data_IF_486725292019
#
_entry.id   IF_486725292019
#
_cell.length_a   1.000
_cell.length_b   1.000
_cell.length_c   1.000
_cell.angle_alpha   90.00
_cell.angle_beta   90.00
_cell.angle_gamma   90.00
#
_symmetry.space_group_name_H-M   'P 1'
#
loop_
_entity.id
_entity.type
_entity.pdbx_description
1 polymer ?
#
# COMPACT_ATOMS: atom_id res chain seq x y z
N UNK A 1 7.19 -2.39 -6.91
CA UNK A 1 8.07 -3.03 -6.28
C UNK A 1 9.04 -2.33 -6.64
N UNK A 2 9.61 -2.14 -7.79
CA UNK A 2 10.88 -1.19 -9.05
C UNK A 2 10.98 -0.23 -7.86
N UNK A 3 10.66 1.16 -7.60
CA UNK A 3 10.69 2.12 -6.65
C UNK A 3 12.05 1.88 -5.46
N UNK A 4 10.57 1.16 -4.52
CA UNK A 4 11.61 0.63 -3.22
C UNK A 4 12.80 0.08 -3.44
N UNK A 5 13.00 -1.12 -4.58
CA UNK A 5 14.33 -1.55 -4.57
C UNK A 5 15.49 -0.24 -4.92
N UNK A 6 14.90 0.46 -5.99
CA UNK A 6 16.00 1.36 -6.57
C UNK A 6 16.39 2.29 -5.18
N UNK A 7 15.34 2.82 -3.88
CA UNK A 7 15.31 3.58 -2.91
C UNK A 7 17.02 3.29 -2.33
N UNK A 8 16.06 1.56 -1.43
CA UNK A 8 17.50 0.54 -0.83
C UNK A 8 18.68 1.01 -1.70
N UNK A 9 18.62 0.86 -3.37
CA UNK A 9 20.05 0.67 -3.70
C UNK A 9 20.51 2.26 -3.64
N UNK A 10 20.46 3.25 -3.84
CA UNK A 10 20.13 4.38 -3.45
C UNK A 10 21.20 5.04 -2.14
N UNK A 11 20.15 4.46 -1.05
CA UNK A 11 20.88 4.28 0.45
C UNK A 11 21.79 3.74 0.19
N UNK A 12 22.16 2.64 -0.16
CA UNK A 12 23.69 1.42 -0.05
C UNK A 12 24.54 2.32 -0.44
N UNK A 13 24.27 2.69 -1.31
CA UNK A 13 25.30 3.79 -2.38
C UNK A 13 26.15 4.95 -1.39
N UNK A 14 24.65 5.72 -0.95
CA UNK A 14 25.47 6.45 0.22
C UNK A 14 26.20 5.86 1.33
N UNK A 15 25.57 4.91 1.97
CA UNK A 15 26.02 4.21 2.73
C UNK A 15 27.94 3.90 2.78
N UNK A 16 27.92 2.79 1.44
CA UNK A 16 29.17 2.87 0.56
C UNK A 16 30.16 3.90 0.59
N UNK A 17 29.69 4.89 0.12
CA UNK A 17 30.46 6.07 -0.15
C UNK A 17 31.05 6.78 1.13
N UNK A 18 30.46 6.73 2.18
CA UNK A 18 30.58 6.72 3.43
C UNK A 18 31.31 5.82 4.03
N UNK A 19 31.42 4.59 3.97
CA UNK A 19 32.39 3.58 4.41
C UNK A 19 33.58 3.50 3.28
N UNK A 20 33.78 3.77 2.46
CA UNK A 20 35.27 4.33 1.35
C UNK A 20 35.47 5.81 1.89
N UNK A 21 35.50 6.74 2.05
CA UNK A 21 35.93 8.08 2.77
C UNK A 21 36.51 7.10 4.09
N UNK A 22 36.09 6.61 5.14
CA UNK A 22 36.81 6.17 6.32
C UNK A 22 37.83 5.31 6.18
N UNK A 23 37.81 4.15 4.88
CA UNK A 23 38.76 3.15 4.18
C UNK A 23 40.03 4.40 3.52
N UNK A 24 39.72 5.46 3.02
CA UNK A 24 40.72 6.29 2.29
C UNK A 24 41.73 6.56 3.31
N UNK A 25 41.11 6.54 4.53
CA UNK A 25 42.43 6.92 5.99
C UNK A 25 43.81 5.69 5.78
N UNK A 26 43.41 4.21 5.26
CA UNK A 26 44.13 2.90 5.42
C UNK A 26 45.00 3.20 4.09
N UNK A 27 44.90 3.55 3.33
CA UNK A 27 45.15 3.04 2.08
C UNK A 27 46.57 4.35 1.19
N UNK A 28 47.35 3.39 1.07
CA UNK A 28 48.45 4.67 0.56
C UNK A 28 48.23 5.19 -0.79
N UNK A 29 47.26 4.38 -1.94
CA UNK A 29 46.89 4.70 -3.54
C UNK A 29 45.50 5.33 -3.17
N UNK A 30 45.72 6.70 -3.07
CA UNK A 30 44.57 7.52 -2.81
C UNK A 30 43.47 7.71 -4.06
N UNK A 31 44.04 7.39 -5.34
CA UNK A 31 43.50 7.35 -6.49
C UNK A 31 42.34 6.61 -7.10
N UNK A 32 42.70 5.21 -6.25
CA UNK A 32 41.83 3.87 -6.86
C UNK A 32 40.84 4.33 -5.48
N UNK A 33 41.08 4.98 -4.29
CA UNK A 33 39.51 5.02 -3.49
C UNK A 33 38.73 6.29 -4.43
N UNK A 34 39.28 7.23 -4.76
CA UNK A 34 39.13 8.59 -5.26
C UNK A 34 37.81 8.38 -6.59
N UNK A 35 38.48 6.67 -7.13
CA UNK A 35 37.90 6.60 -8.11
C UNK A 35 36.49 5.48 -8.52
N UNK A 36 36.55 4.94 -6.86
CA UNK A 36 35.66 3.96 -6.32
C UNK A 36 34.48 5.03 -5.94
N UNK A 37 35.23 5.95 -4.95
CA UNK A 37 33.98 7.02 -4.32
C UNK A 37 33.12 7.55 -5.31
N UNK A 38 33.95 8.28 -6.63
CA UNK A 38 33.37 8.97 -7.60
C UNK A 38 32.24 8.14 -8.75
N UNK A 39 32.42 6.71 -8.66
CA UNK A 39 31.47 5.56 -9.43
C UNK A 39 30.40 5.26 -8.37
N UNK A 40 30.59 5.10 -7.06
CA UNK A 40 29.50 5.53 -5.71
C UNK A 40 28.54 6.22 -6.02
N UNK A 41 29.50 7.42 -5.91
CA UNK A 41 28.42 8.49 -5.85
C UNK A 41 27.55 8.69 -7.40
N UNK A 42 28.19 8.69 -8.74
CA UNK A 42 27.75 8.28 -9.42
C UNK A 42 26.30 7.57 -9.78
N UNK A 43 26.39 6.55 -9.40
CA UNK A 43 25.22 5.57 -9.58
C UNK A 43 24.62 6.01 -8.36
N UNK A 44 24.58 6.17 -7.05
CA UNK A 44 23.73 7.29 -6.31
C UNK A 44 22.90 8.00 -7.16
N UNK A 45 24.01 8.98 -7.62
CA UNK A 45 23.09 10.26 -8.26
C UNK A 45 22.00 10.00 -9.68
N UNK A 46 22.24 8.49 -10.10
CA UNK A 46 21.90 7.95 -11.29
C UNK A 46 20.30 7.26 -10.63
N UNK A 47 20.52 6.52 -9.51
CA UNK A 47 19.51 6.05 -8.75
C UNK A 47 18.17 7.33 -8.64
N UNK A 48 19.33 8.49 -7.77
CA UNK A 48 18.12 9.63 -7.13
C UNK A 48 17.43 10.23 -8.54
N UNK A 49 18.05 10.19 -9.29
CA UNK A 49 17.12 10.77 -10.72
C UNK A 49 16.17 10.07 -11.41
N UNK A 50 16.32 9.01 -11.58
CA UNK A 50 15.38 7.77 -11.53
C UNK A 50 14.30 7.70 -10.89
N UNK A 51 14.56 7.63 -9.25
CA UNK A 51 13.38 7.76 -8.61
C UNK A 51 12.84 9.40 -8.31
N UNK A 52 13.15 10.10 -8.80
CA UNK A 52 12.54 11.97 -9.16
C UNK A 52 11.78 11.53 -10.39
N UNK A 53 12.37 11.17 -11.54
CA UNK A 53 11.45 11.05 -13.05
C UNK A 53 10.11 9.76 -12.53
N UNK A 54 10.25 8.87 -11.84
CA UNK A 54 9.84 7.65 -11.55
C UNK A 54 8.19 7.95 -11.60
N UNK A 55 7.43 8.00 -11.59
CA UNK A 55 6.02 7.91 -11.50
C UNK A 55 5.42 6.69 -11.15
N UNK A 56 5.78 5.99 -10.32
CA UNK A 56 5.58 4.22 -10.33
C UNK A 56 4.01 4.08 -9.62
N UNK A 57 3.51 4.81 -8.75
CA UNK A 57 2.55 4.86 -8.46
C UNK A 57 1.26 5.06 -8.97
N UNK A 58 1.08 5.41 -9.99
CA UNK A 58 -0.82 6.25 -10.75
C UNK A 58 -0.62 5.29 -11.22
N UNK A 59 -0.04 4.10 -11.90
CA UNK A 59 -1.15 3.20 -12.49
C UNK A 59 -1.21 1.86 -11.77
N UNK A 60 -0.84 2.13 -10.70
CA UNK A 60 -1.01 0.92 -9.79
C UNK A 60 -2.35 1.48 -8.83
N UNK A 61 -2.52 2.57 -8.46
CA UNK A 61 -3.44 3.10 -8.28
C UNK A 61 -4.94 3.08 -8.74
N UNK A 62 -4.30 3.25 -10.21
CA UNK A 62 -5.50 3.18 -11.17
C UNK A 62 -6.25 1.84 -11.33
N UNK A 63 -4.77 0.91 -11.59
CA UNK A 63 -5.48 -0.95 -11.71
C UNK A 63 -6.77 -1.15 -10.24
N UNK A 64 -5.77 -0.42 -8.86
CA UNK A 64 -6.51 -0.77 -7.64
C UNK A 64 -7.73 -0.37 -7.55
N UNK A 65 -8.02 0.56 -8.24
CA UNK A 65 -8.96 1.71 -7.83
C UNK A 65 -10.72 0.86 -8.93
N UNK A 66 -9.40 0.44 -9.93
CA UNK A 66 -10.34 -0.77 -11.31
C UNK A 66 -11.23 -1.31 -10.09
N UNK A 67 -10.61 -2.04 -9.92
CA UNK A 67 -10.23 -3.77 -9.00
C UNK A 67 -11.31 -3.31 -8.06
N UNK A 68 -11.32 -2.38 -7.49
CA UNK A 68 -12.31 -2.46 -6.08
C UNK A 68 -13.43 -1.52 -6.05
N UNK A 69 -13.64 -0.90 -7.95
CA UNK A 69 -15.09 -0.66 -8.18
C UNK A 69 -15.65 -1.86 -8.81
N UNK A 70 -15.04 -3.08 -9.55
CA UNK A 70 -15.37 -4.23 -9.97
C UNK A 70 -15.99 -4.66 -8.74
N UNK A 71 -15.34 -5.14 -7.56
CA UNK A 71 -15.67 -5.83 -6.20
C UNK A 71 -16.93 -5.25 -5.50
N UNK A 72 -17.14 -3.63 -5.53
CA UNK A 72 -17.85 -2.93 -5.33
C UNK A 72 -19.72 -3.13 -6.00
N UNK A 73 -19.10 -3.04 -7.34
CA UNK A 73 -20.41 -3.50 -8.25
C UNK A 73 -20.54 -4.74 -7.92
N UNK A 74 -19.84 -6.12 -7.80
CA UNK A 74 -20.20 -7.49 -7.84
C UNK A 74 -20.81 -7.48 -6.47
N UNK A 75 -20.80 -6.61 -5.40
CA UNK A 75 -21.28 -6.56 -4.05
C UNK A 75 -22.34 -6.59 -4.69
N UNK A 76 -22.91 -5.14 -5.32
CA UNK A 76 -24.12 -5.17 -4.80
C UNK A 76 -25.32 -5.77 -6.20
N UNK A 77 -24.34 -6.64 -6.99
CA UNK A 77 -24.88 -7.46 -8.17
C UNK A 77 -25.44 -8.84 -6.68
N UNK A 78 -24.63 -8.88 -6.49
CA UNK A 78 -24.90 -10.30 -5.69
C UNK A 78 -26.27 -10.28 -4.61
N UNK A 79 -25.89 -8.55 -3.91
CA UNK A 79 -27.03 -8.39 -2.55
C UNK A 79 -28.44 -7.97 -3.22
N UNK A 80 -28.64 -7.93 -4.70
CA UNK A 80 -29.82 -6.82 -5.56
C UNK A 80 -29.86 -5.67 -4.73
N UNK A 81 -28.61 -5.07 -4.43
CA UNK A 81 -28.56 -3.74 -4.13
C UNK A 81 -28.77 -2.99 -5.54
N UNK A 82 -29.28 -1.68 -5.51
CA UNK A 82 -29.35 -0.51 -6.61
C UNK A 82 -28.17 -0.47 -6.89
N UNK A 83 -27.74 -0.93 -8.47
CA UNK A 83 -29.04 -0.76 -9.27
C UNK A 83 -29.44 -1.90 -10.02
N UNK A 84 -29.22 -2.95 -8.99
CA UNK A 84 -29.72 -4.27 -9.12
C UNK A 84 -30.99 -4.69 -8.32
N UNK A 85 -31.89 -3.82 -7.61
CA UNK A 85 -32.74 -4.25 -6.65
C UNK A 85 -33.77 -4.82 -7.54
N UNK A 86 -34.33 -4.77 -9.21
CA UNK A 86 -34.79 -5.78 -9.93
C UNK A 86 -35.03 -7.40 -9.42
N UNK A 87 -35.71 -7.99 -8.48
CA UNK A 87 -35.28 -9.18 -8.40
C UNK A 87 -36.33 -10.50 -9.19
N UNK A 88 -37.60 -9.22 -9.84
CA UNK A 88 -37.78 -10.27 -10.72
C UNK A 88 -37.67 -10.65 -12.14
N UNK A 89 -36.83 -9.31 -12.23
CA UNK A 89 -36.19 -9.68 -13.85
C UNK A 89 -34.75 -9.53 -13.63
N UNK A 90 -33.97 -10.70 -13.20
CA UNK A 90 -32.63 -11.06 -12.77
C UNK A 90 -31.81 -11.19 -14.37
N UNK A 91 -32.49 -11.37 -15.72
CA UNK A 91 -31.70 -11.45 -16.96
C UNK A 91 -30.96 -10.01 -17.22
N UNK A 92 -32.25 -8.74 -16.37
CA UNK A 92 -31.78 -7.33 -16.73
C UNK A 92 -30.64 -7.47 -16.00
N UNK A 93 -31.19 -7.72 -14.84
CA UNK A 93 -29.99 -6.95 -13.84
C UNK A 93 -28.46 -7.81 -13.93
N UNK A 94 -28.32 -8.84 -14.83
CA UNK A 94 -27.48 -9.46 -15.64
C UNK A 94 -26.78 -8.62 -16.17
N UNK A 95 -27.46 -7.98 -17.85
CA UNK A 95 -27.32 -7.30 -18.48
C UNK A 95 -26.92 -5.80 -18.04
N UNK A 96 -27.75 -5.21 -16.92
CA UNK A 96 -27.18 -4.05 -16.44
C UNK A 96 -25.33 -4.11 -15.92
N UNK A 97 -25.54 -5.32 -14.81
CA UNK A 97 -24.36 -5.57 -14.35
C UNK A 97 -22.72 -5.76 -15.76
N UNK A 98 -23.01 -6.55 -16.71
CA UNK A 98 -22.06 -6.64 -17.71
C UNK A 98 -21.87 -5.88 -18.29
N UNK A 99 -23.06 -4.90 -18.99
CA UNK A 99 -22.21 -3.51 -18.99
C UNK A 99 -21.49 -2.61 -18.47
N UNK A 100 -22.25 -1.93 -16.83
CA UNK A 100 -21.48 -1.52 -16.21
C UNK A 100 -20.22 -2.00 -15.75
N UNK A 101 -19.55 -3.31 -16.02
CA UNK A 101 -18.72 -4.04 -15.85
C UNK A 101 -17.85 -3.70 -17.24
N UNK A 102 -18.08 -3.50 -18.18
CA UNK A 102 -17.75 -3.00 -19.04
C UNK A 102 -17.11 -1.59 -19.26
N UNK A 103 -18.08 -0.58 -18.82
CA UNK A 103 -17.58 0.36 -18.84
C UNK A 103 -16.56 1.19 -17.93
N UNK A 104 -16.45 0.10 -16.73
CA UNK A 104 -15.18 0.10 -16.09
C UNK A 104 -14.22 0.02 -16.43
N UNK A 105 -13.95 -1.30 -17.03
CA UNK A 105 -13.07 -1.22 -18.04
C UNK A 105 -12.24 -0.54 -18.77
N UNK A 106 -13.51 0.08 -19.86
CA UNK A 106 -13.30 1.12 -20.76
C UNK A 106 -12.44 2.66 -20.52
N UNK A 107 -12.90 2.77 -19.35
CA UNK A 107 -12.65 3.96 -19.25
C UNK A 107 -10.92 3.51 -18.44
N UNK A 108 -10.17 2.43 -18.87
CA UNK A 108 -8.87 2.62 -18.29
C UNK A 108 -8.07 2.50 -19.26
N UNK A 109 -8.48 2.48 -20.45
CA UNK A 109 -7.97 1.87 -21.97
C UNK A 109 -7.54 0.42 -22.13
N UNK A 110 -7.80 -0.47 -20.75
CA UNK A 110 -7.53 -1.57 -20.86
C UNK A 110 -7.75 -2.04 -21.99
N UNK A 111 -7.69 -2.71 -22.97
CA UNK A 111 -8.13 -3.32 -24.11
C UNK A 111 -8.74 -4.28 -23.73
N UNK A 112 -10.00 -4.20 -23.40
CA UNK A 112 -11.24 -5.11 -22.80
C UNK A 112 -11.46 -6.47 -23.59
N UNK A 113 -10.44 -6.31 -25.09
CA UNK A 113 -10.43 -7.67 -25.69
C UNK A 113 -9.49 -8.64 -25.53
N UNK A 114 -8.47 -7.96 -24.88
CA UNK A 114 -7.48 -9.13 -24.49
C UNK A 114 -7.56 -9.42 -23.37
N UNK A 115 -8.00 -9.68 -22.34
CA UNK A 115 -8.46 -9.35 -20.96
C UNK A 115 -9.72 -10.74 -20.97
N UNK A 116 -10.87 -10.09 -22.39
CA UNK A 116 -11.70 -10.94 -22.77
C UNK A 116 -11.65 -11.98 -23.78
N UNK A 117 -10.78 -12.60 -23.37
CA UNK A 117 -10.89 -13.62 -24.84
C UNK A 117 -12.25 -14.43 -25.14
N UNK A 118 -12.07 -14.90 -26.85
CA UNK A 118 -13.60 -14.99 -27.30
C UNK A 118 -14.68 -15.40 -26.69
N UNK A 119 -14.76 -16.40 -25.08
CA UNK A 119 -15.60 -17.26 -24.97
C UNK A 119 -16.67 -15.79 -23.47
N UNK A 120 -16.06 -15.10 -23.61
CA UNK A 120 -17.09 -14.19 -22.62
C UNK A 120 -17.94 -12.82 -23.32
N UNK A 121 -18.93 -13.73 -24.31
CA UNK A 121 -19.80 -12.83 -24.98
C UNK A 121 -21.17 -13.21 -24.29
N UNK A 122 -21.49 -13.20 -23.31
CA UNK A 122 -22.94 -13.50 -22.65
C UNK A 122 -22.97 -13.41 -21.29
N UNK A 123 -22.04 -13.89 -20.22
CA UNK A 123 -21.99 -14.20 -19.04
C UNK A 123 -21.12 -13.48 -18.04
N UNK A 124 -20.89 -12.40 -17.92
CA UNK A 124 -19.88 -11.92 -17.14
C UNK A 124 -19.92 -12.06 -15.42
N UNK A 125 -21.45 -12.04 -15.29
CA UNK A 125 -21.81 -13.08 -13.73
C UNK A 125 -21.63 -14.31 -13.30
N UNK A 126 -20.79 -14.86 -12.74
CA UNK A 126 -20.65 -16.00 -12.57
C UNK A 126 -21.80 -17.00 -11.67
N UNK A 127 -21.85 -18.35 -12.06
CA UNK A 127 -23.00 -19.10 -11.23
C UNK A 127 -22.78 -19.19 -10.19
N UNK A 128 -21.48 -18.34 -9.93
CA UNK A 128 -22.23 -18.38 -7.77
C UNK A 128 -22.32 -17.06 -7.45
N UNK A 129 -22.40 -15.82 -8.19
CA UNK A 129 -23.03 -14.66 -7.55
C UNK A 129 -24.46 -14.74 -7.78
N UNK A 130 -24.71 -15.86 -9.04
CA UNK A 130 -26.34 -16.09 -9.25
C UNK A 130 -26.75 -16.69 -8.13
N UNK A 131 -26.03 -17.73 -7.86
CA UNK A 131 -26.91 -18.58 -6.76
C UNK A 131 -26.95 -17.85 -5.18
N UNK A 132 -25.84 -16.92 -5.41
CA UNK A 132 -26.13 -15.60 -4.17
C UNK A 132 -27.37 -14.51 -4.07
N UNK A 133 -27.25 -14.44 -5.55
CA UNK A 133 -28.34 -13.06 -5.57
C UNK A 133 -29.93 -14.06 -5.53
N UNK A 134 -30.08 -15.32 -5.82
CA UNK A 134 -31.39 -15.82 -5.89
C UNK A 134 -31.36 -16.54 -4.12
N UNK A 135 -30.16 -16.48 -3.79
CA UNK A 135 -30.68 -17.22 -2.47
C UNK A 135 -31.49 -16.54 -1.21
N UNK A 136 -31.86 -16.83 0.03
CA UNK A 136 -32.71 -15.87 0.85
C UNK A 136 -32.04 -14.75 1.39
N UNK A 137 -32.88 -14.13 2.18
CA UNK A 137 -32.54 -12.51 2.57
C UNK A 137 -31.50 -13.25 3.63
N UNK A 138 -31.69 -14.41 4.38
CA UNK A 138 -30.80 -14.38 5.53
C UNK A 138 -29.44 -14.96 4.68
N UNK A 139 -29.37 -16.04 3.95
CA UNK A 139 -28.08 -15.93 3.50
C UNK A 139 -27.35 -15.53 2.66
N UNK A 140 -27.91 -14.00 2.29
CA UNK A 140 -27.46 -13.04 1.59
C UNK A 140 -26.57 -12.26 2.90
N UNK A 141 -27.80 -11.67 3.88
CA UNK A 141 -27.27 -10.76 5.18
C UNK A 141 -26.00 -11.68 5.84
N UNK A 142 -25.83 -12.74 5.44
CA UNK A 142 -24.60 -13.57 6.21
C UNK A 142 -23.31 -13.70 5.53
N UNK A 143 -23.67 -13.54 4.22
CA UNK A 143 -22.36 -13.68 3.51
C UNK A 143 -21.77 -12.55 2.86
N UNK A 144 -23.13 -11.33 3.17
CA UNK A 144 -22.38 -10.23 3.02
C UNK A 144 -21.50 -9.65 4.47
N UNK A 145 -22.25 -10.28 5.82
CA UNK A 145 -21.70 -9.73 6.76
C UNK A 145 -19.87 -10.45 6.66
N UNK A 146 -20.22 -11.49 6.87
CA UNK A 146 -18.96 -12.35 6.39
C UNK A 146 -18.06 -11.78 5.68
N UNK A 147 -18.23 -11.66 4.12
CA UNK A 147 -17.31 -11.94 3.43
C UNK A 147 -17.04 -10.82 2.58
N UNK A 148 -17.69 -9.17 3.01
CA UNK A 148 -17.39 -8.17 3.24
C UNK A 148 -17.21 -7.23 3.98
N UNK A 149 -18.17 -7.07 5.01
CA UNK A 149 -17.65 -5.93 6.14
C UNK A 149 -16.79 -6.87 7.62
N UNK A 150 -16.76 -7.99 7.69
CA UNK A 150 -16.22 -9.04 8.59
C UNK A 150 -14.43 -9.04 8.05
N UNK A 151 -14.58 -9.42 6.83
CA UNK A 151 -13.30 -9.51 6.29
C UNK A 151 -12.46 -8.15 5.79
N UNK A 152 -13.22 -7.12 5.72
CA UNK A 152 -12.65 -5.79 5.67
C UNK A 152 -12.02 -5.07 6.74
N UNK A 153 -12.73 -5.69 7.65
CA UNK A 153 -12.81 -4.74 8.45
C UNK A 153 -11.15 -5.82 9.59
N UNK A 154 -11.34 -7.30 9.64
CA UNK A 154 -10.08 -7.50 10.03
C UNK A 154 -8.67 -7.43 9.24
N UNK A 155 -8.69 -7.08 7.72
CA UNK A 155 -7.68 -6.85 7.11
C UNK A 155 -7.10 -5.16 6.85
N UNK A 156 -8.35 -4.55 7.48
CA UNK A 156 -7.85 -3.16 7.89
C UNK A 156 -7.26 -3.36 9.22
N UNK A 157 -7.72 -4.03 9.96
CA UNK A 157 -7.13 -4.20 11.44
C UNK A 157 -5.69 -4.74 11.30
N UNK A 158 -5.52 -5.62 10.26
CA UNK A 158 -4.26 -6.56 10.50
C UNK A 158 -3.19 -5.62 9.82
N UNK A 159 -3.88 -4.41 8.96
CA UNK A 159 -2.77 -3.58 8.48
C UNK A 159 -2.41 -2.56 9.02
N UNK A 160 -3.56 -2.42 9.99
CA UNK A 160 -2.89 -0.86 10.87
C UNK A 160 -2.14 -1.70 12.18
N UNK A 161 -2.02 -2.51 12.78
CA UNK A 161 -1.10 -3.56 13.39
C UNK A 161 0.10 -3.91 12.49
N UNK A 162 -0.23 -3.94 11.69
CA UNK A 162 1.38 -4.56 10.85
C UNK A 162 2.50 -3.50 10.72
N UNK A 163 1.65 -2.54 10.22
CA UNK A 163 2.24 -1.15 9.60
C UNK A 163 2.76 0.12 11.20
N UNK A 164 2.49 -0.34 12.24
CA UNK A 164 2.84 0.65 14.04
C UNK A 164 3.58 -0.75 14.29
N UNK A 165 3.80 -1.87 13.96
CA UNK A 165 4.95 -2.43 14.54
C UNK A 165 5.99 -2.14 13.85
N UNK A 166 5.85 -2.44 12.41
CA UNK A 166 7.07 -1.55 11.61
C UNK A 166 7.59 -0.42 11.69
N UNK A 167 6.91 0.71 11.86
CA UNK A 167 7.31 1.72 12.53
C UNK A 167 8.07 1.75 13.77
N UNK A 168 7.76 1.22 14.47
CA UNK A 168 8.24 1.37 16.20
C UNK A 168 9.66 0.34 15.81
N UNK A 169 9.65 -0.58 14.75
CA UNK A 169 10.98 -1.26 14.59
C UNK A 169 11.92 0.04 14.12
N UNK A 170 11.35 0.87 13.24
CA UNK A 170 12.27 1.80 12.52
C UNK A 170 12.81 2.73 13.48
N UNK A 171 11.95 2.83 14.28
CA UNK A 171 11.65 3.77 15.27
C UNK A 171 13.00 3.66 16.19
N UNK A 172 12.79 2.34 16.73
CA UNK A 172 13.76 1.78 17.77
C UNK A 172 15.22 1.86 17.23
N UNK A 173 15.04 1.01 16.02
CA UNK A 173 16.45 0.87 15.12
C UNK A 173 17.08 2.38 14.80
N UNK A 174 16.62 3.13 14.71
CA UNK A 174 16.74 4.57 14.22
C UNK A 174 17.21 5.07 15.36
N UNK A 175 16.91 4.91 16.85
CA UNK A 175 17.54 5.54 17.97
C UNK A 175 18.81 5.07 18.44
N UNK A 176 18.85 3.60 18.55
CA UNK A 176 19.62 2.89 18.29
C UNK A 176 21.39 3.34 17.82
N UNK A 177 21.04 3.14 16.17
CA UNK A 177 21.64 3.53 15.55
C UNK A 177 22.40 5.14 16.05
N UNK A 178 21.90 6.21 16.35
CA UNK A 178 22.33 7.31 17.29
C UNK A 178 22.86 7.41 18.65
N UNK A 179 22.35 6.71 19.19
CA UNK A 179 23.14 6.08 20.84
C UNK A 179 24.32 5.79 20.38
N UNK A 180 24.29 4.44 18.95
CA UNK A 180 25.87 3.75 18.98
C UNK A 180 26.55 5.14 18.33
N UNK A 181 26.31 5.95 17.53
CA UNK A 181 27.14 6.82 17.16
C UNK A 181 27.55 8.47 18.39
N UNK A 182 26.65 8.14 19.05
CA UNK A 182 27.04 8.69 20.02
C UNK A 182 28.01 8.18 21.05
N UNK A 183 27.79 7.16 21.43
CA UNK A 183 28.59 6.34 22.61
C UNK A 183 29.97 6.59 21.27
N UNK A 184 30.14 6.06 20.35
CA UNK A 184 31.75 5.72 19.27
C UNK A 184 31.99 7.58 19.83
N UNK A 185 31.47 8.56 18.95
CA UNK A 185 32.30 10.02 19.62
C UNK A 185 32.54 10.33 20.94
N UNK A 186 31.89 10.31 21.98
CA UNK A 186 32.15 10.35 23.29
C UNK A 186 33.41 9.20 24.02
N UNK A 187 33.57 8.04 23.19
CA UNK A 187 34.69 7.07 23.67
C UNK A 187 36.10 7.76 22.55
N UNK A 188 35.94 8.70 21.52
CA UNK A 188 37.03 9.33 20.92
C UNK A 188 37.79 10.41 21.79
N UNK A 189 37.11 11.43 22.02
CA UNK A 189 37.22 12.04 23.43
C UNK A 189 37.56 11.66 24.66
N UNK A 190 37.00 10.62 25.05
CA UNK A 190 38.17 10.06 26.34
C UNK A 190 38.93 9.54 26.38
N UNK A 191 39.12 8.77 25.43
CA UNK A 191 40.05 7.44 24.70
C UNK A 191 40.96 8.15 23.60
N UNK A 192 42.08 8.96 23.53
CA UNK A 192 43.14 8.93 22.23
C UNK A 192 43.63 7.73 21.83
N UNK A 193 42.75 7.06 21.75
CA UNK A 193 43.46 5.54 21.69
C UNK A 193 43.53 5.58 20.12
N UNK A 194 43.03 6.25 18.94
CA UNK A 194 43.21 6.46 18.12
C UNK A 194 44.66 7.40 17.52
N UNK A 195 45.56 7.04 17.02
CA UNK A 195 46.76 8.26 16.93
C UNK A 195 46.36 9.32 15.56
N UNK A 196 46.74 10.48 15.44
CA UNK A 196 46.80 11.52 14.89
C UNK A 196 45.44 11.73 14.06
N UNK A 197 44.90 10.34 13.50
CA UNK A 197 44.19 10.51 12.07
C UNK A 197 42.67 10.02 12.62
N UNK A 198 42.04 11.29 13.48
CA UNK A 198 40.79 10.83 13.99
C UNK A 198 39.75 10.22 12.55
N UNK A 199 39.32 9.32 12.83
CA UNK A 199 38.42 8.46 12.09
C UNK A 199 37.65 8.16 12.71
N UNK A 200 36.75 9.27 12.09
CA UNK A 200 35.36 9.12 12.41
C UNK A 200 34.18 8.38 11.82
N UNK A 201 34.22 7.25 12.54
CA UNK A 201 33.61 5.84 13.07
C UNK A 201 31.35 6.47 13.01
N UNK A 202 31.35 7.76 13.81
CA UNK A 202 29.95 8.34 13.71
C UNK A 202 29.33 8.97 12.04
N UNK A 203 30.36 8.91 10.88
CA UNK A 203 29.57 9.14 10.20
C UNK A 203 29.27 8.27 9.46
N UNK A 204 29.56 7.45 8.80
CA UNK A 204 28.99 6.25 8.38
C UNK A 204 27.92 5.62 9.07
N UNK A 205 27.76 5.62 10.82
CA UNK A 205 26.37 5.30 11.40
C UNK A 205 25.97 6.79 11.35
N UNK A 206 25.75 8.00 10.84
CA UNK A 206 24.93 8.84 10.50
C UNK A 206 24.23 8.70 8.96
N UNK A 207 24.92 8.27 7.87
CA UNK A 207 24.17 8.22 6.81
C UNK A 207 23.92 6.80 7.04
N UNK A 208 23.83 5.95 7.65
CA UNK A 208 22.94 4.87 7.53
C UNK A 208 21.78 4.90 8.57
N UNK A 209 21.67 5.47 9.82
CA UNK A 209 20.67 6.27 10.67
C UNK A 209 19.68 7.29 9.14
N UNK A 210 20.40 8.17 8.85
CA UNK A 210 19.45 8.76 7.84
C UNK A 210 19.07 7.96 6.57
N UNK A 211 19.32 7.00 6.00
CA UNK A 211 19.15 6.13 5.89
C UNK A 211 17.76 4.88 5.78
N UNK A 212 17.94 4.66 7.34
CA UNK A 212 17.09 3.85 7.45
C UNK A 212 15.49 4.86 8.01
N UNK A 213 16.16 5.89 8.72
CA UNK A 213 14.97 6.60 8.56
C UNK A 213 14.17 6.81 7.16
N UNK A 214 15.12 7.39 6.27
CA UNK A 214 14.55 8.03 5.14
C UNK A 214 13.58 7.03 4.24
N UNK A 215 14.02 5.52 4.44
CA UNK A 215 13.10 4.42 4.02
C UNK A 215 11.97 4.09 4.93
N UNK A 216 12.21 4.71 6.41
CA UNK A 216 10.87 4.51 6.86
C UNK A 216 9.36 5.78 6.71
N UNK A 217 10.16 6.91 6.45
CA UNK A 217 9.39 7.89 5.78
C UNK A 217 8.77 7.58 4.53
N UNK A 218 9.81 6.88 3.72
CA UNK A 218 9.29 6.97 2.01
C UNK A 218 8.49 5.74 2.28
N UNK A 219 7.84 5.02 3.15
CA UNK A 219 7.05 3.45 3.53
C UNK A 219 5.99 4.34 4.37
N UNK A 220 5.63 5.41 4.81
CA UNK A 220 4.94 6.07 5.53
C UNK A 220 4.43 5.32 6.79
N UNK A 221 5.14 4.43 7.55
CA UNK A 221 4.41 2.91 7.98
C UNK A 221 3.35 4.09 9.21
N UNK A 222 3.68 4.91 10.04
CA UNK A 222 3.58 5.48 10.76
C UNK A 222 1.65 6.38 10.50
N UNK A 223 1.78 6.73 9.36
CA UNK A 223 0.41 7.64 8.25
C UNK A 223 -0.49 6.31 7.86
N UNK A 224 0.23 5.19 7.59
CA UNK A 224 -0.52 4.27 7.02
C UNK A 224 -1.11 3.29 8.08
N UNK A 225 -0.57 3.25 9.67
CA UNK A 225 -1.04 2.95 10.27
C UNK A 225 -2.43 3.93 10.81
N UNK A 226 -2.27 4.75 11.07
CA UNK A 226 -3.21 5.94 11.62
C UNK A 226 -4.31 5.68 10.52
N UNK A 227 -4.07 6.21 9.45
CA UNK A 227 -5.26 6.09 8.28
C UNK A 227 -5.98 4.42 8.41
N UNK A 228 -5.16 3.25 8.66
CA UNK A 228 -5.99 1.95 8.21
C UNK A 228 -6.74 1.75 9.95
N UNK A 229 -6.32 2.59 10.98
CA UNK A 229 -7.03 2.06 11.79
C UNK A 229 -8.51 2.62 11.95
N UNK A 230 -8.13 4.36 11.13
CA UNK A 230 -9.11 4.92 11.35
C UNK A 230 -10.73 4.22 10.45
N UNK A 231 -10.22 3.99 9.15
CA UNK A 231 -10.90 3.18 8.36
C UNK A 231 -11.67 1.79 9.02
N UNK A 232 -10.56 1.35 9.97
CA UNK A 232 -10.92 -0.12 10.27
C UNK A 232 -12.29 0.63 11.61
N UNK A 233 -12.33 1.76 12.17
CA UNK A 233 -12.94 2.31 12.88
C UNK A 233 -14.23 2.60 12.33
N UNK A 234 -14.44 2.97 10.96
CA UNK A 234 -15.16 3.38 10.01
C UNK A 234 -16.35 2.39 9.83
N UNK A 235 -15.38 1.35 9.76
CA UNK A 235 -15.89 0.17 9.27
C UNK A 235 -16.64 -1.12 10.84
N UNK A 236 -16.21 -1.04 11.37
CA UNK A 236 -16.74 -1.48 12.71
C UNK A 236 -18.51 -0.46 12.88
N UNK A 237 -18.16 0.74 12.73
CA UNK A 237 -19.35 1.43 12.94
C UNK A 237 -20.31 1.01 12.23
N UNK A 238 -20.04 0.49 10.91
CA UNK A 238 -20.71 -0.29 9.62
C UNK A 238 -21.33 -1.35 10.33
N UNK A 239 -20.35 -1.92 10.62
CA UNK A 239 -21.01 -3.55 10.92
C UNK A 239 -22.14 -3.30 12.41
N UNK A 240 -21.97 -2.54 13.30
CA UNK A 240 -22.82 -2.24 14.39
C UNK A 240 -24.33 -1.89 13.76
N UNK A 241 -24.26 -0.24 12.59
CA UNK A 241 -25.19 -0.16 12.12
C UNK A 241 -25.98 -1.73 11.46
N UNK A 242 -25.28 -2.02 10.76
CA UNK A 242 -25.66 -3.21 9.72
C UNK A 242 -26.56 -4.54 10.77
N UNK A 243 -26.22 -4.99 12.17
CA UNK A 243 -26.59 -5.85 13.38
C UNK A 243 -27.91 -5.19 13.19
N UNK A 244 -28.60 -4.30 13.10
CA UNK A 244 -29.83 -3.29 13.48
C UNK A 244 -30.61 -3.66 11.88
N UNK A 245 -30.24 -3.71 11.09
CA UNK A 245 -31.10 -4.25 9.82
C UNK A 245 -31.90 -5.43 9.51
N UNK A 246 -33.65 -5.40 9.58
CA UNK A 246 -34.23 -6.82 10.43
C UNK A 246 -35.07 -6.94 8.63
N UNK A 247 -34.87 -6.67 7.79
CA UNK A 247 -35.47 -7.23 6.44
C UNK A 247 -34.95 -7.18 4.93
N UNK A 248 -35.47 -7.41 4.59
CA UNK A 248 -34.64 -7.31 2.97
C UNK A 248 -34.57 -5.94 2.16
N UNK A 249 -35.75 -5.08 1.98
CA UNK A 249 -35.83 -4.20 1.79
C UNK A 249 -34.39 -3.06 2.38
N UNK A 250 -34.45 -2.63 3.46
CA UNK A 250 -33.76 -2.17 4.55
C UNK A 250 -31.98 -2.82 4.19
N UNK A 251 -32.10 -4.35 3.90
CA UNK A 251 -30.29 -4.67 3.43
C UNK A 251 -30.07 -4.21 2.45
N UNK A 252 -31.10 -3.95 1.77
CA UNK A 252 -30.50 -3.78 0.00
C UNK A 252 -30.08 -1.92 -0.16
N UNK A 253 -30.87 -1.37 1.09
CA UNK A 253 -30.03 -0.08 1.05
C UNK A 253 -29.05 0.34 1.92
N UNK A 254 -28.79 -0.30 3.07
CA UNK A 254 -27.71 -0.68 3.92
C UNK A 254 -26.57 -1.15 2.89
N UNK A 255 -26.29 -2.19 1.84
CA UNK A 255 -25.73 -2.49 1.65
C UNK A 255 -25.59 -1.79 0.52
N UNK A 256 -25.85 -0.45 -0.10
CA UNK A 256 -26.06 0.24 -1.28
C UNK A 256 -25.06 1.32 -0.43
N UNK A 257 -25.71 1.92 0.68
CA UNK A 257 -24.66 2.83 1.04
C UNK A 257 -23.84 2.49 1.86
N UNK A 258 -23.05 1.10 2.41
CA UNK A 258 -22.07 0.96 2.87
C UNK A 258 -21.22 0.56 1.88
N UNK A 259 -21.52 -0.16 0.44
CA UNK A 259 -20.53 0.43 -0.48
C UNK A 259 -20.56 1.14 -1.30
N UNK A 260 -21.23 2.16 -1.09
CA UNK A 260 -21.25 3.63 -1.60
C UNK A 260 -19.84 4.32 -0.76
N UNK A 261 -20.04 3.75 0.89
CA UNK A 261 -19.22 4.44 1.86
C UNK A 261 -17.88 4.13 1.60
N UNK A 262 -17.48 2.53 1.24
CA UNK A 262 -16.52 1.87 1.00
C UNK A 262 -15.81 2.33 -0.61
N UNK A 263 -16.54 2.95 -1.50
CA UNK A 263 -16.20 3.37 -2.64
C UNK A 263 -15.28 4.52 -2.26
N UNK A 264 -16.38 5.12 -1.45
CA UNK A 264 -15.18 7.34 -1.04
C UNK A 264 -14.15 6.71 -0.47
N UNK A 265 -14.12 6.32 0.89
CA UNK A 265 -12.70 5.85 1.23
C UNK A 265 -12.04 5.63 0.41
N UNK A 266 -11.64 4.83 -0.10
CA UNK A 266 -10.85 4.59 -1.70
C UNK A 266 -10.70 5.55 -2.24
N UNK A 267 -11.37 6.60 -3.12
CA UNK A 267 -11.05 7.81 -3.61
C UNK A 267 -10.50 8.67 -2.78
N UNK A 268 -10.54 8.83 -1.69
CA UNK A 268 -10.41 9.62 -0.46
C UNK A 268 -9.06 9.45 -0.38
N UNK A 269 -8.29 7.84 -0.39
CA UNK A 269 -7.36 7.64 -0.31
C UNK A 269 -6.52 7.71 -1.26
N UNK A 270 -6.77 7.72 -2.37
CA UNK A 270 -5.96 7.84 -3.63
C UNK A 270 -5.16 9.29 -3.57
N UNK A 271 -6.63 10.61 -3.44
CA UNK A 271 -6.24 11.43 -3.63
C UNK A 271 -5.58 12.26 -2.19
N UNK A 272 -5.44 11.40 -1.23
CA UNK A 272 -3.93 11.56 -0.37
C UNK A 272 -3.08 11.19 -0.52
N UNK A 273 -2.76 10.29 -1.76
CA UNK A 273 -1.52 9.34 -2.35
C UNK A 273 -0.78 9.88 -3.27
N UNK A 274 -1.82 10.68 -4.03
CA UNK A 274 -1.15 11.64 -5.22
C UNK A 274 -0.73 12.80 -5.00
#
# INVERSE_FOLDING_TARGET
MFYFRLLVAQYLCLSVASAVTLAAVYVEDQKIILLIYLGVLIAGSIAAMLLATMKPNQSWYQMRALAESCKTLAWRYMMAAEPFNDRTETSRAKAVFAERLHDLLMIQNLDASALLNDDLTGEHATEKMEDIRLSTYEDRREFYLKGRIDEQLKWYNEKAIGNKYKSNVFSFLTVLIYVTAIVTTVAQIRYSFFPNSVIWISEPLLVVAASVLGYAQAKRFAELSSSYALTALEIRKLRSGFMAVRDDDEFVDYVREAESAFSREHTQWIARSS
#
